data_IF_733161105198
#
_entry.id   IF_733161105198
#
_cell.length_a   1.000
_cell.length_b   1.000
_cell.length_c   1.000
_cell.angle_alpha   90.00
_cell.angle_beta   90.00
_cell.angle_gamma   90.00
#
_symmetry.space_group_name_H-M   'P 1'
#
loop_
_entity.id
_entity.type
_entity.pdbx_description
1 polymer ?
#
# COMPACT_ATOMS: atom_id res chain seq x y z
N UNK A 1 -15.44 20.56 19.13
CA UNK A 1 -14.85 21.45 18.04
C UNK A 1 -13.52 20.28 17.59
N UNK A 2 -13.69 19.57 17.28
CA UNK A 2 -12.13 18.50 16.99
C UNK A 2 -12.16 17.77 15.56
N UNK A 3 -13.34 17.99 14.84
CA UNK A 3 -12.98 17.21 13.24
C UNK A 3 -11.81 17.78 12.29
N UNK A 4 -11.34 19.27 12.65
CA UNK A 4 -10.87 19.55 11.67
C UNK A 4 -9.28 19.02 11.54
N UNK A 5 -8.95 18.73 12.86
CA UNK A 5 -6.94 18.04 12.67
C UNK A 5 -6.68 17.08 11.95
N UNK A 6 -7.67 16.46 12.58
CA UNK A 6 -7.42 14.59 12.50
C UNK A 6 -7.47 14.92 10.53
N UNK A 7 -8.29 15.69 9.73
CA UNK A 7 -8.63 15.40 8.00
C UNK A 7 -7.00 16.41 7.52
N UNK A 8 -6.54 17.05 8.14
CA UNK A 8 -5.38 18.01 7.71
C UNK A 8 -4.03 17.21 8.01
N UNK A 9 -4.27 16.32 8.77
CA UNK A 9 -2.90 15.19 9.51
C UNK A 9 -2.87 14.68 8.67
N UNK A 10 -3.81 13.69 8.20
CA UNK A 10 -4.40 12.54 7.09
C UNK A 10 -3.93 12.93 5.64
N UNK A 11 -4.72 14.48 4.96
CA UNK A 11 -4.13 14.51 3.97
C UNK A 11 -2.58 14.83 3.73
N UNK A 12 -1.87 15.49 4.73
CA UNK A 12 -0.40 15.37 5.09
C UNK A 12 1.14 13.89 4.67
N UNK A 13 -0.09 13.83 5.54
CA UNK A 13 0.58 12.51 5.19
C UNK A 13 0.35 11.39 4.30
N UNK A 14 -0.60 11.56 3.51
CA UNK A 14 -0.67 10.64 2.71
C UNK A 14 -0.23 11.45 1.17
N UNK A 15 0.28 12.83 1.45
CA UNK A 15 0.85 13.95 0.40
C UNK A 15 2.30 13.42 0.45
N UNK A 16 2.88 12.94 1.59
CA UNK A 16 4.08 12.75 1.88
C UNK A 16 4.35 11.04 1.38
N UNK A 17 3.51 10.04 1.67
CA UNK A 17 3.77 9.11 0.81
C UNK A 17 3.65 9.07 -0.05
N UNK A 18 2.92 9.78 -1.07
CA UNK A 18 2.78 9.82 -2.77
C UNK A 18 4.15 10.33 -3.32
N UNK A 19 4.48 11.27 -2.21
CA UNK A 19 6.01 11.82 -2.79
C UNK A 19 7.06 10.78 -3.02
N UNK A 20 6.65 10.09 -1.39
CA UNK A 20 7.84 8.88 -1.16
C UNK A 20 7.89 7.83 -2.07
N UNK A 21 6.75 7.67 -2.28
CA UNK A 21 6.59 6.19 -3.57
C UNK A 21 6.98 6.62 -4.64
N UNK A 22 7.25 8.01 -5.83
CA UNK A 22 7.50 8.58 -6.42
C UNK A 22 9.25 8.28 -6.65
N UNK A 23 9.78 8.85 -5.51
CA UNK A 23 10.91 8.77 -5.25
C UNK A 23 11.75 7.21 -4.81
N UNK A 24 10.88 6.72 -4.29
CA UNK A 24 11.63 5.63 -4.12
C UNK A 24 11.29 4.63 -5.19
N UNK A 25 10.54 4.64 -5.46
CA UNK A 25 10.44 3.69 -7.44
C UNK A 25 10.90 4.26 -7.90
N UNK A 26 11.71 5.41 -8.47
CA UNK A 26 12.78 5.90 -9.28
C UNK A 26 13.94 5.26 -8.96
N UNK A 27 14.37 5.69 -7.43
CA UNK A 27 15.79 5.47 -7.33
C UNK A 27 16.07 4.37 -6.59
N UNK A 28 15.08 3.85 -6.29
CA UNK A 28 15.37 2.54 -5.40
C UNK A 28 15.75 3.45 -3.58
N UNK A 29 15.09 2.32 -2.77
CA UNK A 29 15.55 2.74 -1.48
C UNK A 29 16.87 3.35 -1.15
N UNK A 30 18.09 2.80 -1.29
CA UNK A 30 19.57 2.80 -1.26
C UNK A 30 19.53 4.62 -1.74
N UNK A 31 19.12 4.68 -3.11
CA UNK A 31 19.40 6.21 -3.59
C UNK A 31 18.70 7.83 -3.06
N UNK A 32 17.27 7.11 -2.75
CA UNK A 32 16.15 7.82 -2.66
C UNK A 32 16.89 9.15 -1.80
N UNK A 33 16.42 10.05 -2.03
CA UNK A 33 16.86 11.59 -0.69
C UNK A 33 16.06 12.18 -0.36
N UNK A 34 15.77 12.21 0.59
CA UNK A 34 14.47 12.15 2.03
C UNK A 34 14.24 14.01 1.47
N UNK A 35 15.48 14.72 1.54
CA UNK A 35 15.50 16.19 0.85
C UNK A 35 14.05 16.31 -0.59
N UNK A 36 15.05 15.38 -1.35
CA UNK A 36 13.83 15.48 -2.33
C UNK A 36 12.56 15.27 -2.49
N UNK A 37 12.06 14.13 -1.77
CA UNK A 37 10.73 13.69 -1.24
C UNK A 37 10.06 14.94 -0.19
N UNK A 38 11.13 15.42 0.56
CA UNK A 38 10.08 17.03 1.17
C UNK A 38 10.26 18.09 0.12
N UNK A 39 10.15 18.59 -0.96
CA UNK A 39 10.42 19.18 -2.07
C UNK A 39 9.23 18.48 -2.49
N UNK A 40 9.22 17.29 -2.88
CA UNK A 40 8.09 16.71 -4.31
C UNK A 40 7.09 17.32 -2.89
N UNK A 41 6.85 16.24 -2.14
CA UNK A 41 5.94 16.42 -0.89
C UNK A 41 5.32 18.18 -0.41
N UNK A 42 6.03 19.45 -1.11
CA UNK A 42 6.21 20.60 -0.56
C UNK A 42 6.17 20.88 1.02
N UNK A 43 6.76 19.94 1.75
CA UNK A 43 7.13 20.00 3.20
C UNK A 43 8.84 20.48 3.39
N UNK A 44 8.65 20.62 4.91
CA UNK A 44 10.05 20.14 5.49
C UNK A 44 10.45 19.36 5.70
N UNK A 45 12.20 18.92 5.67
CA UNK A 45 12.40 17.69 6.04
C UNK A 45 12.37 16.95 7.49
N UNK A 46 12.47 17.93 8.69
CA UNK A 46 11.53 17.53 9.81
C UNK A 46 10.25 17.50 9.95
N UNK A 47 9.49 17.70 9.06
CA UNK A 47 7.78 17.35 8.86
C UNK A 47 7.88 15.93 8.68
N UNK A 48 9.01 15.19 7.83
CA UNK A 48 9.18 13.95 7.44
C UNK A 48 9.37 13.25 8.62
N UNK A 49 10.46 13.50 9.44
CA UNK A 49 11.15 12.27 10.51
C UNK A 49 9.95 12.65 11.30
N UNK A 50 9.14 14.28 11.76
CA UNK A 50 7.90 14.15 12.73
C UNK A 50 6.93 12.90 12.61
N UNK A 51 6.69 12.35 11.16
CA UNK A 51 5.94 11.79 10.82
C UNK A 51 6.05 10.23 10.72
N UNK A 52 7.54 10.07 10.45
CA UNK A 52 7.79 8.71 10.23
C UNK A 52 9.44 8.14 10.85
N UNK A 53 9.82 9.10 11.72
CA UNK A 53 10.98 8.73 12.45
C UNK A 53 12.33 8.97 11.71
N UNK A 54 12.37 7.80 10.35
CA UNK A 54 13.51 7.53 9.68
C UNK A 54 13.26 7.52 8.26
N UNK A 55 14.12 7.28 7.88
CA UNK A 55 14.13 6.82 5.89
C UNK A 55 13.21 5.55 5.94
N UNK A 56 13.58 4.63 6.49
CA UNK A 56 13.33 3.43 6.78
C UNK A 56 11.72 3.56 6.84
N UNK A 57 11.35 4.02 8.47
CA UNK A 57 10.13 4.52 8.95
C UNK A 57 9.35 4.64 7.77
N UNK A 58 9.29 5.59 6.94
CA UNK A 58 8.91 6.76 5.90
C UNK A 58 8.76 5.24 4.51
N UNK A 59 9.75 4.72 4.28
CA UNK A 59 9.58 3.42 3.48
C UNK A 59 8.48 2.69 3.67
N UNK A 60 8.60 1.73 4.83
CA UNK A 60 7.44 1.08 5.76
C UNK A 60 6.14 1.66 5.85
N UNK A 61 6.46 2.89 5.72
CA UNK A 61 4.43 3.25 5.69
C UNK A 61 4.15 3.35 4.41
N UNK A 62 5.33 3.84 2.86
CA UNK A 62 4.73 4.09 1.96
C UNK A 62 4.53 2.02 1.50
N UNK A 63 5.01 1.56 1.87
CA UNK A 63 4.97 -0.44 1.67
C UNK A 63 3.58 -0.31 2.15
N UNK A 64 3.33 0.10 3.38
CA UNK A 64 1.34 -0.48 4.46
C UNK A 64 0.63 0.77 3.22
N UNK A 65 1.27 2.15 3.16
CA UNK A 65 -0.22 2.68 1.92
C UNK A 65 -0.30 1.95 0.77
N UNK A 66 0.40 1.56 0.07
CA UNK A 66 0.27 0.77 -1.40
C UNK A 66 -0.98 -0.50 -0.98
N UNK A 67 -0.28 -1.10 -0.02
CA UNK A 67 -0.95 -2.49 0.20
C UNK A 67 -2.21 -2.05 0.63
N UNK A 68 -2.78 -0.63 1.27
CA UNK A 68 -3.46 -0.05 2.13
C UNK A 68 -5.11 0.55 0.71
N UNK A 69 -4.13 0.75 -0.73
CA UNK A 69 -4.82 1.22 -1.92
C UNK A 69 -4.84 -0.45 -2.57
N UNK A 70 -3.82 -1.13 -2.53
CA UNK A 70 -4.94 -2.38 -3.19
C UNK A 70 -6.14 -2.87 -2.69
N UNK A 71 -6.05 -2.99 -1.25
CA UNK A 71 -7.26 -3.80 -0.51
C UNK A 71 -8.23 -3.22 -0.52
N UNK A 72 -8.31 -1.29 -0.51
CA UNK A 72 -9.39 -0.24 -1.06
C UNK A 72 -9.89 -0.91 -2.35
N UNK A 73 -8.84 -0.80 -3.74
CA UNK A 73 -9.61 -1.32 -4.86
C UNK A 73 -10.17 -2.40 -4.99
N UNK A 74 -9.78 -3.59 -4.51
CA UNK A 74 -10.49 -5.32 -4.33
C UNK A 74 -11.44 -5.28 -3.60
N UNK A 75 -12.08 -4.34 -2.69
CA UNK A 75 -12.76 -4.26 -1.65
C UNK A 75 -14.02 -3.86 -2.44
N UNK A 76 -14.04 -2.96 -3.14
CA UNK A 76 -14.42 -1.74 -4.27
C UNK A 76 -15.26 -2.70 -5.21
N UNK A 77 -14.27 -3.39 -5.82
CA UNK A 77 -14.58 -4.14 -7.13
C UNK A 77 -15.47 -5.57 -6.53
N UNK A 78 -15.02 -6.02 -5.24
CA UNK A 78 -15.81 -7.15 -4.90
C UNK A 78 -17.33 -6.62 -4.32
N UNK A 79 -17.77 -5.20 -3.92
CA UNK A 79 -18.58 -4.82 -3.31
C UNK A 79 -20.35 -5.43 -3.30
N UNK A 80 -20.58 -5.82 -5.03
CA UNK A 80 -21.49 -6.09 -5.39
C UNK A 80 -21.42 -7.67 -6.22
N UNK A 81 -20.72 -8.34 -6.02
CA UNK A 81 -20.48 -9.80 -6.12
C UNK A 81 -20.98 -11.00 -5.22
N UNK A 82 -21.98 -11.79 -5.36
CA UNK A 82 -21.84 -12.72 -4.37
C UNK A 82 -21.45 -14.01 -4.66
N UNK A 83 -21.45 -14.33 -6.10
CA UNK A 83 -21.22 -15.73 -6.30
C UNK A 83 -19.35 -16.37 -5.97
N UNK A 84 -19.26 -17.20 -5.04
CA UNK A 84 -17.50 -17.35 -5.11
C UNK A 84 -17.07 -17.11 -5.52
N UNK A 85 -16.98 -17.88 -6.43
CA UNK A 85 -15.99 -18.00 -8.11
C UNK A 85 -16.04 -16.21 -8.51
N UNK A 86 -16.38 -16.15 -8.66
CA UNK A 86 -16.91 -14.70 -9.71
C UNK A 86 -16.08 -13.62 -8.79
N UNK A 87 -16.49 -13.57 -7.15
CA UNK A 87 -15.65 -12.51 -6.51
C UNK A 87 -13.95 -13.37 -6.53
N UNK A 88 -13.83 -14.45 -6.38
CA UNK A 88 -12.22 -14.90 -6.32
C UNK A 88 -11.32 -14.28 -7.67
N UNK A 89 -11.82 -14.69 -9.14
CA UNK A 89 -11.89 -13.75 -10.81
C UNK A 89 -11.37 -12.72 -10.32
N UNK A 90 -12.91 -12.15 -9.88
CA UNK A 90 -12.39 -10.59 -10.06
C UNK A 90 -11.47 -10.19 -8.84
N UNK A 91 -11.04 -10.57 -8.11
CA UNK A 91 -9.93 -10.11 -6.76
C UNK A 91 -9.22 -10.56 -7.41
N UNK A 92 -9.24 -12.06 -8.17
CA UNK A 92 -7.18 -11.65 -8.91
C UNK A 92 -7.09 -10.48 -10.44
N UNK A 93 -8.15 -10.47 -10.78
CA UNK A 93 -8.07 -9.36 -11.67
C UNK A 93 -7.67 -8.55 -12.00
N UNK A 94 -8.15 -7.61 -10.33
CA UNK A 94 -8.21 -6.54 -9.49
C UNK A 94 -6.72 -6.29 -9.42
N UNK A 95 -6.45 -7.20 -8.61
CA UNK A 95 -4.93 -7.47 -8.57
C UNK A 95 -3.71 -7.12 -9.09
N UNK A 96 -3.89 -8.21 -10.32
CA UNK A 96 -3.16 -8.45 -11.80
C UNK A 96 -3.04 -6.66 -12.11
N UNK A 97 -4.73 -6.42 -12.17
CA UNK A 97 -4.31 -4.63 -13.03
C UNK A 97 -3.98 -3.74 -11.96
N UNK A 98 -3.80 -3.46 -10.82
CA UNK A 98 -3.06 -3.16 -9.82
C UNK A 98 -2.05 -2.69 -9.98
N UNK A 99 -1.43 -3.76 -10.02
CA UNK A 99 0.09 -3.93 -10.79
C UNK A 99 0.62 -3.16 -12.04
N UNK A 100 -0.08 -3.52 -12.76
CA UNK A 100 -0.16 -2.92 -13.98
C UNK A 100 -0.25 -1.31 -14.40
N UNK A 101 -1.12 -0.95 -13.19
CA UNK A 101 -1.46 0.54 -12.72
C UNK A 101 -0.34 1.03 -12.18
N UNK A 102 0.42 0.51 -11.08
CA UNK A 102 0.87 1.03 -10.05
C UNK A 102 2.39 0.28 -10.05
N UNK A 103 2.59 0.63 -11.36
CA UNK A 103 4.63 -0.04 -11.73
C UNK A 103 5.46 0.10 -10.59
N UNK A 104 5.34 1.68 -9.90
CA UNK A 104 6.46 2.29 -8.95
C UNK A 104 6.12 1.50 -7.57
N UNK A 105 4.42 0.87 -7.20
CA UNK A 105 4.67 0.27 -5.62
C UNK A 105 4.96 -1.29 -6.59
N UNK A 106 4.82 -1.66 -7.17
CA UNK A 106 5.21 -2.94 -7.95
C UNK A 106 6.79 -2.67 -8.20
N UNK A 107 7.81 -1.87 -8.11
CA UNK A 107 8.95 -2.10 -8.23
C UNK A 107 9.72 -1.90 -6.27
N UNK A 108 9.00 -1.17 -5.84
CA UNK A 108 9.19 -0.92 -4.20
C UNK A 108 9.41 -2.48 -3.85
N UNK A 109 7.94 -3.20 -4.06
CA UNK A 109 8.02 -4.03 -3.34
C UNK A 109 8.62 -5.75 -3.66
N UNK A 110 9.10 -5.53 -4.97
CA UNK A 110 10.32 -6.84 -5.29
C UNK A 110 11.31 -6.58 -5.42
N UNK A 111 11.89 -5.38 -5.60
CA UNK A 111 13.04 -5.01 -5.78
C UNK A 111 13.69 -4.59 -4.24
N UNK A 112 13.11 -4.20 -3.74
CA UNK A 112 13.45 -3.78 -2.22
C UNK A 112 13.15 -4.33 -1.26
N UNK A 113 11.89 -5.41 -0.97
CA UNK A 113 10.72 -6.60 -0.67
C UNK A 113 12.08 -7.13 0.07
N UNK A 114 13.29 -7.41 -0.79
CA UNK A 114 14.70 -8.32 -0.60
C UNK A 114 15.26 -7.55 0.98
N UNK A 115 15.40 -6.31 0.42
CA UNK A 115 16.24 -5.70 1.91
C UNK A 115 15.32 -5.70 3.34
N UNK A 116 13.90 -5.98 2.98
CA UNK A 116 12.68 -5.43 3.63
C UNK A 116 12.11 -6.92 4.24
N UNK A 117 12.24 -7.56 3.26
CA UNK A 117 11.94 -9.09 3.57
C UNK A 117 11.21 -9.19 4.71
N UNK A 118 11.46 -9.15 5.78
CA UNK A 118 10.88 -9.71 7.07
C UNK A 118 9.86 -8.24 7.21
N UNK A 119 9.93 -7.33 7.65
CA UNK A 119 8.98 -6.42 8.16
C UNK A 119 8.36 -6.11 6.97
N UNK A 120 8.33 -6.16 5.34
CA UNK A 120 7.16 -6.18 4.29
C UNK A 120 6.27 -7.49 4.45
N UNK A 121 7.24 -8.86 4.67
CA UNK A 121 6.57 -10.11 5.13
C UNK A 121 5.71 -9.79 6.23
N UNK A 122 6.14 -9.22 7.21
CA UNK A 122 5.22 -8.60 8.26
C UNK A 122 3.73 -8.18 8.30
N UNK A 123 4.08 -7.34 7.45
CA UNK A 123 3.03 -6.15 6.73
C UNK A 123 1.89 -6.60 5.92
N UNK A 124 2.28 -7.74 5.29
CA UNK A 124 1.26 -9.03 4.22
C UNK A 124 0.76 -9.89 4.96
N UNK A 125 1.34 -10.51 6.44
CA UNK A 125 0.55 -11.34 6.75
C UNK A 125 -0.09 -10.49 8.36
N UNK A 126 -0.24 -9.55 8.63
CA UNK A 126 -0.92 -8.82 9.70
C UNK A 126 -1.78 -8.19 8.76
N UNK A 127 -1.73 -7.66 7.36
CA UNK A 127 -2.84 -6.13 7.08
C UNK A 127 -3.46 -6.46 5.88
N UNK A 128 -2.22 -7.34 4.92
CA UNK A 128 -3.10 -8.12 3.97
C UNK A 128 -3.77 -8.97 3.97
N UNK A 129 -2.76 -10.24 3.97
CA UNK A 129 -3.66 -11.82 4.34
C UNK A 129 -5.05 -12.16 4.53
N UNK A 130 -5.41 -11.11 6.12
CA UNK A 130 -6.76 -11.99 6.80
C UNK A 130 -7.84 -11.27 5.86
N UNK A 131 -7.56 -10.36 4.71
CA UNK A 131 -8.38 -9.74 4.31
C UNK A 131 -8.88 -10.31 2.94
N UNK A 132 -7.66 -11.35 2.29
CA UNK A 132 -7.95 -12.04 0.97
C UNK A 132 -8.69 -12.98 1.16
N UNK A 133 -10.40 -12.82 0.62
CA UNK A 133 -11.12 -13.60 0.86
C UNK A 133 -11.06 -15.49 0.17
N UNK A 134 -9.69 -15.21 -0.13
CA UNK A 134 -9.47 -17.07 -0.69
C UNK A 134 -9.49 -18.11 -0.20
N UNK A 135 -9.11 -18.23 1.12
CA UNK A 135 -9.68 -19.13 2.11
C UNK A 135 -11.32 -19.44 2.24
N UNK A 136 -12.21 -18.31 2.60
CA UNK A 136 -13.46 -18.50 2.39
C UNK A 136 -14.28 -19.01 1.34
N UNK A 137 -13.77 -17.76 0.25
CA UNK A 137 -14.42 -17.93 -1.20
C UNK A 137 -14.09 -19.73 -1.58
N UNK A 138 -12.79 -20.33 -1.31
CA UNK A 138 -12.17 -21.16 -1.89
C UNK A 138 -13.20 -22.43 -1.33
N UNK A 139 -13.99 -21.90 0.30
CA UNK A 139 -14.05 -22.74 1.25
C UNK A 139 -15.41 -23.48 0.61
N UNK A 140 -16.35 -22.38 0.28
CA UNK A 140 -17.61 -21.45 -0.01
C UNK A 140 -18.06 -22.41 -1.32
N UNK A 141 -17.18 -21.92 -2.02
CA UNK A 141 -17.23 -22.76 -3.50
C UNK A 141 -17.35 -24.39 -3.75
N UNK A 142 -16.38 -24.85 -3.05
CA UNK A 142 -16.61 -26.30 -2.38
C UNK A 142 -17.75 -27.09 -2.14
N UNK A 143 -18.54 -26.33 -1.39
CA UNK A 143 -19.99 -26.40 -0.92
C UNK A 143 -21.15 -26.30 -1.47
N UNK A 144 -20.88 -25.08 -2.64
CA UNK A 144 -22.09 -24.90 -3.88
C UNK A 144 -21.73 -25.50 -5.13
N UNK A 145 -21.24 -26.16 -5.60
CA UNK A 145 -20.95 -27.14 -6.45
C UNK A 145 -21.35 -28.70 -5.87
#
# INVERSE_FOLDING_TARGET
METHTSSKKQKRTEQILQAAMAVFSRDGYHNADVDEIAVTAGVGKGTIYRHFESKKGLFLAVVEWGISKMKESIGEALKDIDSPIERTTQAISTYLKFFETHRGFYRVLIQEGTDFREEVGKIFREKYLPYIPLEEDMRNGIKKG
#
